data_IF_599405939718
#
_entry.id   IF_599405939718
#
_cell.length_a   1.000
_cell.length_b   1.000
_cell.length_c   1.000
_cell.angle_alpha   90.00
_cell.angle_beta   90.00
_cell.angle_gamma   90.00
#
_symmetry.space_group_name_H-M   'P 1'
#
loop_
_entity.id
_entity.type
_entity.pdbx_description
1 polymer ?
#
# COMPACT_ATOMS: atom_id res chain seq x y z
N UNK A 1 -24.09 15.72 41.72
CA UNK A 1 -23.59 14.44 41.18
C UNK A 1 -23.14 14.10 39.84
N UNK A 2 -23.78 15.11 38.83
CA UNK A 2 -23.22 14.66 37.25
C UNK A 2 -21.78 15.48 36.56
N UNK A 3 -21.35 16.22 37.65
CA UNK A 3 -19.57 16.49 37.28
C UNK A 3 -18.36 15.43 37.20
N UNK A 4 -18.78 14.76 38.47
CA UNK A 4 -18.20 13.85 38.71
C UNK A 4 -18.71 12.68 37.88
N UNK A 5 -19.32 12.15 37.40
CA UNK A 5 -19.92 11.39 36.41
C UNK A 5 -19.60 11.92 34.74
N UNK A 6 -19.21 13.11 34.71
CA UNK A 6 -18.82 13.48 33.11
C UNK A 6 -17.17 13.32 33.07
N UNK A 7 -16.96 13.63 34.19
CA UNK A 7 -15.23 13.36 34.42
C UNK A 7 -14.64 11.88 34.25
N UNK A 8 -15.63 11.07 34.89
CA UNK A 8 -15.59 9.57 34.57
C UNK A 8 -16.06 9.22 33.22
N UNK A 9 -16.46 9.36 32.54
CA UNK A 9 -17.03 9.20 31.06
C UNK A 9 -16.21 9.67 30.16
N UNK A 10 -15.18 10.91 30.73
CA UNK A 10 -14.00 11.28 29.73
C UNK A 10 -12.70 10.07 29.91
N UNK A 11 -12.29 9.95 31.28
CA UNK A 11 -11.48 9.14 31.32
C UNK A 11 -11.62 7.59 30.53
N UNK A 12 -12.89 7.12 30.45
CA UNK A 12 -13.16 5.73 29.79
C UNK A 12 -13.31 6.24 28.22
N UNK A 13 -13.45 6.94 27.49
CA UNK A 13 -13.35 7.39 26.38
C UNK A 13 -11.24 7.60 25.89
N UNK A 14 -10.68 7.93 26.99
CA UNK A 14 -9.01 7.83 26.13
C UNK A 14 -8.25 6.83 26.44
N UNK A 15 -9.49 5.96 27.48
CA UNK A 15 -8.52 4.48 27.71
C UNK A 15 -8.54 3.61 26.34
N UNK A 16 -10.15 3.63 25.79
CA UNK A 16 -10.79 2.61 24.51
C UNK A 16 -9.14 2.87 23.09
N UNK A 17 -8.86 4.20 23.08
CA UNK A 17 -7.93 5.34 21.96
C UNK A 17 -6.60 3.79 22.19
N UNK A 18 -5.93 4.24 23.13
CA UNK A 18 -4.94 3.63 23.52
C UNK A 18 -4.79 1.54 23.27
N UNK A 19 -5.79 1.13 23.37
CA UNK A 19 -5.92 -0.28 22.74
C UNK A 19 -6.22 -0.59 21.89
N UNK A 20 -6.67 0.33 20.86
CA UNK A 20 -6.96 0.20 19.11
C UNK A 20 -5.79 0.30 18.56
N UNK A 21 -4.73 1.11 19.08
CA UNK A 21 -3.04 0.97 18.56
C UNK A 21 -2.28 -0.08 19.37
N UNK A 22 -2.86 -0.85 20.25
CA UNK A 22 -1.96 -1.66 20.84
C UNK A 22 -2.06 -3.48 20.46
N UNK A 23 -3.44 -3.60 19.23
CA UNK A 23 -3.44 -4.71 18.99
C UNK A 23 -2.39 -5.36 17.58
N UNK A 24 -1.29 -5.67 18.18
CA UNK A 24 -0.65 -6.40 17.26
C UNK A 24 -0.50 -7.98 18.12
N UNK A 25 -1.42 -8.85 17.19
CA UNK A 25 -1.54 -10.06 17.54
C UNK A 25 -0.29 -10.42 16.42
N UNK A 26 1.00 -10.62 16.86
CA UNK A 26 1.56 -11.22 16.65
C UNK A 26 2.20 -12.61 17.61
N UNK A 27 1.29 -13.51 18.15
CA UNK A 27 2.31 -14.98 18.35
C UNK A 27 2.96 -15.78 17.62
N UNK A 28 3.57 -16.16 18.66
CA UNK A 28 4.91 -17.18 18.39
C UNK A 28 5.97 -16.89 17.54
N UNK A 29 7.19 -16.18 17.95
CA UNK A 29 8.50 -17.42 18.29
C UNK A 29 9.59 -16.84 18.74
N UNK A 30 10.13 -17.82 19.92
CA UNK A 30 11.46 -17.65 20.37
C UNK A 30 12.32 -16.78 20.17
N UNK A 31 13.40 -16.38 20.12
CA UNK A 31 15.18 -15.97 21.02
C UNK A 31 15.91 -17.11 19.70
N UNK A 32 16.54 -16.35 19.21
CA UNK A 32 18.24 -15.91 19.00
C UNK A 32 19.15 -15.25 17.91
N UNK A 33 20.00 -14.55 18.62
CA UNK A 33 21.34 -14.23 18.04
C UNK A 33 21.45 -13.52 16.46
N UNK A 34 22.27 -12.58 17.11
CA UNK A 34 23.05 -11.12 15.87
C UNK A 34 23.91 -12.64 14.89
N UNK A 35 24.08 -12.58 13.50
CA UNK A 35 25.03 -12.35 12.85
C UNK A 35 24.96 -11.48 11.70
N UNK A 36 26.41 -10.51 11.92
CA UNK A 36 26.39 -9.84 10.62
C UNK A 36 27.12 -10.40 9.77
N UNK A 37 26.65 -9.94 8.65
CA UNK A 37 27.28 -10.34 6.98
C UNK A 37 26.82 -9.56 6.13
N UNK A 38 27.32 -8.13 5.75
CA UNK A 38 27.11 -7.92 4.42
C UNK A 38 27.16 -8.30 3.16
N UNK A 39 26.33 -9.00 2.40
CA UNK A 39 26.04 -9.17 1.11
C UNK A 39 25.06 -8.51 0.56
N UNK A 40 25.27 -7.73 0.15
CA UNK A 40 24.61 -6.30 -0.85
C UNK A 40 24.85 -7.08 -2.39
N UNK A 41 23.63 -8.41 -2.43
CA UNK A 41 23.40 -8.52 -3.55
C UNK A 41 21.92 -7.82 -3.74
N UNK A 42 21.49 -7.34 -4.81
CA UNK A 42 20.14 -6.94 -4.84
C UNK A 42 19.60 -8.10 -6.02
N UNK A 43 19.04 -8.93 -5.10
CA UNK A 43 17.92 -9.93 -5.70
C UNK A 43 16.72 -9.45 -5.92
N UNK A 44 16.74 -8.91 -6.77
CA UNK A 44 14.94 -8.76 -7.07
C UNK A 44 14.70 -9.29 -6.18
N UNK A 45 13.33 -9.73 -5.54
CA UNK A 45 12.79 -11.05 -5.23
C UNK A 45 11.65 -11.21 -6.62
N UNK A 46 12.20 -12.14 -7.07
CA UNK A 46 11.00 -13.01 -7.81
C UNK A 46 9.66 -13.79 -7.26
N UNK A 47 8.98 -12.27 -7.53
CA UNK A 47 7.88 -12.68 -7.13
C UNK A 47 6.84 -13.21 -8.61
N UNK A 48 6.93 -14.51 -8.77
CA UNK A 48 6.09 -14.97 -9.74
C UNK A 48 4.56 -14.50 -10.04
N UNK A 49 5.02 -13.95 -11.47
CA UNK A 49 3.87 -12.87 -11.63
C UNK A 49 2.25 -13.82 -11.77
N UNK A 50 1.40 -13.34 -11.09
CA UNK A 50 0.02 -13.51 -10.48
C UNK A 50 -0.99 -13.49 -11.96
N UNK A 51 -1.50 -14.20 -12.53
CA UNK A 51 -2.79 -13.60 -13.48
C UNK A 51 -3.98 -13.01 -12.51
N UNK A 52 -4.19 -12.25 -12.97
CA UNK A 52 -5.42 -10.83 -12.78
C UNK A 52 -6.15 -11.30 -13.44
N UNK A 53 -7.42 -11.49 -13.22
CA UNK A 53 -8.97 -11.00 -14.85
C UNK A 53 -9.57 -9.80 -14.02
N UNK A 54 -9.43 -8.75 -14.82
CA UNK A 54 -9.98 -7.36 -14.78
C UNK A 54 -11.28 -7.79 -15.53
N UNK A 55 -12.55 -7.62 -15.39
CA UNK A 55 -13.51 -7.06 -15.94
C UNK A 55 -13.97 -5.69 -15.86
N UNK A 56 -14.07 -5.15 -16.94
CA UNK A 56 -14.76 -3.80 -17.19
C UNK A 56 -15.77 -3.65 -18.40
N UNK A 57 -16.45 -2.17 -18.55
CA UNK A 57 -17.24 -1.99 -19.59
C UNK A 57 -17.30 -2.61 -20.66
N UNK A 58 -16.17 -2.44 -21.44
CA UNK A 58 -15.69 -3.25 -22.95
C UNK A 58 -15.36 -4.15 -23.03
N UNK A 59 -15.82 -5.31 -22.12
CA UNK A 59 -15.15 -6.54 -21.82
C UNK A 59 -14.45 -6.93 -20.67
N UNK A 60 -13.28 -7.87 -20.75
CA UNK A 60 -12.78 -8.85 -19.90
C UNK A 60 -11.20 -8.95 -20.57
N UNK A 61 -10.28 -9.07 -19.05
CA UNK A 61 -9.36 -8.81 -19.71
C UNK A 61 -8.49 -9.65 -18.69
N UNK A 62 -7.24 -10.55 -18.78
CA UNK A 62 -6.23 -11.13 -18.12
C UNK A 62 -5.08 -10.37 -18.45
N UNK A 63 -4.15 -10.10 -16.96
CA UNK A 63 -2.94 -9.36 -16.84
C UNK A 63 -2.10 -9.82 -16.17
N UNK A 64 -0.54 -9.90 -16.41
CA UNK A 64 0.06 -10.26 -15.12
C UNK A 64 -0.18 -9.42 -14.14
N UNK A 65 0.22 -9.41 -12.87
CA UNK A 65 0.84 -8.61 -11.51
C UNK A 65 1.66 -8.19 -11.51
N UNK A 66 1.66 -6.91 -11.20
CA UNK A 66 3.22 -5.96 -11.09
C UNK A 66 3.59 -5.39 -12.54
N UNK A 67 2.82 -5.57 -13.93
CA UNK A 67 3.81 -4.85 -14.91
C UNK A 67 4.82 -4.20 -14.84
N UNK A 68 5.68 -4.26 -15.83
CA UNK A 68 6.68 -3.70 -16.13
C UNK A 68 6.87 -2.72 -17.33
N UNK A 69 5.83 -2.94 -18.03
CA UNK A 69 5.79 -1.84 -18.92
C UNK A 69 4.38 -0.90 -18.77
N UNK A 70 4.14 0.00 -18.99
CA UNK A 70 2.44 0.47 -18.60
C UNK A 70 2.66 2.01 -19.16
N UNK A 71 1.66 1.96 -20.37
CA UNK A 71 1.05 2.81 -20.99
C UNK A 71 -0.06 3.64 -20.86
N UNK A 72 -0.56 4.98 -20.18
CA UNK A 72 -0.76 5.71 -19.79
C UNK A 72 -1.79 6.63 -20.41
N UNK A 73 -3.18 6.48 -21.09
CA UNK A 73 -3.90 7.75 -21.81
C UNK A 73 -4.66 8.46 -21.09
N UNK A 74 -4.89 8.58 -19.97
CA UNK A 74 -5.91 9.19 -19.15
C UNK A 74 -4.58 9.93 -18.14
N UNK A 75 -4.72 11.80 -18.07
CA UNK A 75 -3.74 11.88 -17.67
C UNK A 75 -3.90 12.21 -15.86
N UNK A 76 -5.30 12.49 -15.53
CA UNK A 76 -5.61 12.09 -14.14
C UNK A 76 -5.51 10.41 -13.54
N UNK A 77 -5.35 9.70 -14.47
CA UNK A 77 -4.58 7.98 -13.86
C UNK A 77 -3.25 8.19 -14.02
N UNK A 78 -2.77 9.29 -14.78
CA UNK A 78 -1.00 9.19 -14.94
C UNK A 78 -0.66 9.72 -13.66
N UNK A 79 -1.31 10.88 -12.82
CA UNK A 79 -0.93 11.87 -12.09
C UNK A 79 -1.22 11.28 -10.36
N UNK A 80 -2.22 10.11 -10.34
CA UNK A 80 -2.73 9.10 -9.57
C UNK A 80 -1.10 8.25 -9.32
N UNK A 81 -0.91 7.43 -10.14
CA UNK A 81 0.34 6.81 -10.40
C UNK A 81 1.80 6.94 -10.27
N UNK A 82 2.07 8.56 -10.56
CA UNK A 82 2.84 8.87 -10.49
C UNK A 82 3.02 9.41 -9.19
N UNK A 83 2.11 9.75 -8.24
CA UNK A 83 1.77 9.70 -7.28
C UNK A 83 2.30 8.42 -6.09
N UNK A 84 1.85 7.42 -6.69
CA UNK A 84 2.01 5.95 -5.79
C UNK A 84 3.37 5.57 -6.47
N UNK A 85 3.88 6.32 -6.90
CA UNK A 85 5.68 6.01 -7.11
C UNK A 85 5.74 4.94 -7.90
N UNK A 86 4.25 4.39 -9.31
CA UNK A 86 4.28 3.69 -10.18
C UNK A 86 4.97 4.00 -11.61
N UNK A 87 6.34 3.48 -12.03
CA UNK A 87 6.88 3.70 -13.31
C UNK A 87 6.11 3.60 -14.47
N UNK A 88 5.91 4.79 -15.21
CA UNK A 88 5.41 4.46 -16.23
C UNK A 88 5.85 5.00 -17.83
N UNK A 89 5.56 4.23 -18.70
CA UNK A 89 6.84 3.63 -20.08
C UNK A 89 6.25 4.90 -21.27
N UNK A 90 5.38 5.22 -20.84
CA UNK A 90 4.88 6.09 -22.00
C UNK A 90 3.10 6.52 -21.93
N UNK A 91 3.35 8.05 -22.64
CA UNK A 91 2.15 8.58 -22.85
C UNK A 91 1.75 9.37 -23.87
N UNK A 92 0.81 9.47 -24.40
CA UNK A 92 0.46 10.53 -25.69
C UNK A 92 1.05 11.79 -25.35
N UNK A 93 2.14 11.59 -26.60
CA UNK A 93 2.84 13.28 -26.28
C UNK A 93 2.15 14.82 -26.73
N UNK A 94 1.41 14.28 -28.03
CA UNK A 94 0.49 15.61 -28.27
C UNK A 94 -0.18 16.31 -27.87
N UNK A 95 -0.84 16.06 -26.58
CA UNK A 95 -1.81 16.56 -25.89
C UNK A 95 -1.65 16.48 -24.03
N UNK A 96 -0.36 16.22 -23.63
CA UNK A 96 0.35 16.41 -22.70
C UNK A 96 -0.61 17.89 -21.61
N UNK A 97 -0.91 17.89 -20.75
CA UNK A 97 -0.98 19.55 -20.04
C UNK A 97 0.25 19.60 -19.97
N UNK A 98 -0.01 21.40 -19.75
CA UNK A 98 1.25 22.28 -19.15
C UNK A 98 1.59 22.06 -17.73
N UNK A 99 1.17 22.09 -17.11
CA UNK A 99 0.62 22.35 -15.51
C UNK A 99 1.31 21.27 -14.15
#
# INVERSE_FOLDING_TARGET
>A
MKKNLSLLIMTVFLAVILAACGSNNAATSDNSTASAGNTEATTAPNTESKELTIKHELGEITIKSNPQKVVVFDFGTLDTLDKLGVEITGVPQSNVPSY
#
